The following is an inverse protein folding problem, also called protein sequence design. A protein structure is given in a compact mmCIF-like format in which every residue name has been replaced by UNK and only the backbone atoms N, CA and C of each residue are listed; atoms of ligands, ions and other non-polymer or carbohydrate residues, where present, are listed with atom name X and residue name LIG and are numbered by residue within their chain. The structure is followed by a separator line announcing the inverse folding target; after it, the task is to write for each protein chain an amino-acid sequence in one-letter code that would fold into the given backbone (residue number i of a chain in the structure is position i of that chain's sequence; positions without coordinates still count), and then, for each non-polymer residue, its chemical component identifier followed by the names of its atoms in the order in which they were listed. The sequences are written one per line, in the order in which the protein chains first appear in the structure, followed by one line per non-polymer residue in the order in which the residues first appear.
data_IF_373084649108
#
_entry.id   IF_373084649108
#
_cell.length_a   1.000
_cell.length_b   1.000
_cell.length_c   1.000
_cell.angle_alpha   90.00
_cell.angle_beta   90.00
_cell.angle_gamma   90.00
#
_symmetry.space_group_name_H-M   'P 1'
#
loop_
_entity.id
_entity.type
_entity.pdbx_description
1 polymer ?
#
# COMPACT_ATOMS: atom_id res chain seq x y z
N UNK A 1 23.24 5.13 3.11
CA UNK A 1 22.52 5.37 2.62
C UNK A 1 21.63 3.11 2.40
N UNK A 2 22.00 2.79 2.98
CA UNK A 2 21.94 1.28 2.89
C UNK A 2 20.37 0.85 2.49
N UNK A 3 19.88 0.80 1.20
CA UNK A 3 18.64 0.36 0.55
C UNK A 3 17.24 0.80 1.49
N UNK A 4 17.25 1.68 1.89
CA UNK A 4 16.48 1.90 2.64
C UNK A 4 14.56 1.60 2.36
N UNK A 5 14.76 2.67 0.75
CA UNK A 5 13.40 2.34 0.25
C UNK A 5 12.75 0.99 0.23
N UNK A 6 14.18 -0.35 -0.70
CA UNK A 6 13.74 -1.32 -0.68
C UNK A 6 13.36 -2.31 0.75
N UNK A 7 14.18 -1.86 2.09
CA UNK A 7 14.04 -2.69 3.25
C UNK A 7 12.63 -2.10 3.80
N UNK A 8 12.21 -0.45 3.64
CA UNK A 8 10.64 -0.72 4.19
C UNK A 8 9.93 -1.23 3.56
N UNK A 9 9.86 -1.25 1.72
CA UNK A 9 8.61 -1.41 0.96
C UNK A 9 8.69 -3.02 1.10
N UNK A 10 9.57 -3.83 0.91
CA UNK A 10 9.28 -5.21 1.40
C UNK A 10 8.53 -5.40 2.84
N UNK A 11 9.19 -4.83 3.58
CA UNK A 11 8.52 -5.38 4.89
C UNK A 11 7.51 -4.88 5.20
N UNK A 12 6.58 -3.33 4.96
CA UNK A 12 5.52 -3.59 4.33
C UNK A 12 4.63 -4.53 3.77
N UNK A 13 4.89 -4.87 2.71
CA UNK A 13 4.23 -5.38 1.69
C UNK A 13 4.54 -6.98 1.85
N UNK A 14 5.37 -7.59 2.72
CA UNK A 14 5.11 -8.59 3.53
C UNK A 14 4.34 -8.94 4.59
N UNK A 15 3.87 -7.96 5.19
CA UNK A 15 2.50 -7.69 6.33
C UNK A 15 1.23 -7.32 5.53
N UNK A 16 1.14 -6.76 4.53
CA UNK A 16 0.03 -6.69 3.79
C UNK A 16 -0.20 -7.69 3.40
N UNK A 17 0.57 -8.60 2.24
CA UNK A 17 0.31 -9.80 1.74
C UNK A 17 0.49 -11.38 2.91
N UNK A 18 0.53 -11.00 4.20
CA UNK A 18 0.80 -12.07 5.12
C UNK A 18 -0.39 -12.41 5.28
N UNK A 19 -0.95 -13.86 5.70
CA UNK A 19 -2.55 -13.94 5.86
C UNK A 19 -2.92 -13.24 7.20
N UNK A 20 -2.38 -13.12 8.19
CA UNK A 20 -2.95 -11.92 8.89
C UNK A 20 -3.19 -10.23 8.53
N UNK A 21 -2.48 -10.30 7.61
CA UNK A 21 -2.51 -9.06 6.63
C UNK A 21 -3.93 -8.14 6.44
N UNK A 22 -3.94 -7.84 5.28
CA UNK A 22 -5.01 -7.85 3.94
C UNK A 22 -5.68 -8.75 3.49
N UNK A 23 -5.63 -10.30 3.47
CA UNK A 23 -6.60 -11.44 3.18
C UNK A 23 -7.72 -11.60 4.66
N UNK A 24 -7.16 -11.27 6.13
CA UNK A 24 -7.55 -11.56 7.00
C UNK A 24 -8.54 -10.29 7.77
N UNK A 25 -7.92 -8.76 6.93
CA UNK A 25 -8.94 -7.61 7.18
C UNK A 25 -10.22 -7.34 6.18
N UNK A 26 -10.10 -7.98 4.59
CA UNK A 26 -10.77 -8.16 4.03
C UNK A 26 -11.78 -9.17 4.00
N UNK A 27 -11.65 -10.51 4.58
CA UNK A 27 -12.45 -11.47 4.84
C UNK A 27 -13.76 -10.94 5.72
N UNK A 28 -12.97 -10.29 7.26
CA UNK A 28 -14.01 -9.71 8.16
C UNK A 28 -14.39 -8.72 7.52
N UNK A 29 -14.21 -7.48 6.57
CA UNK A 29 -15.03 -6.45 5.58
C UNK A 29 -15.95 -7.18 4.72
N UNK A 30 -15.27 -8.16 4.22
CA UNK A 30 -16.56 -8.78 3.43
C UNK A 30 -17.96 -9.22 4.36
N UNK A 31 -17.54 -9.70 5.37
CA UNK A 31 -18.49 -10.33 5.97
C UNK A 31 -19.34 -9.80 6.60
N UNK A 32 -19.08 -8.11 7.43
CA UNK A 32 -19.66 -7.07 8.00
C UNK A 32 -20.58 -6.23 6.56
N UNK A 33 -20.13 -6.44 5.35
CA UNK A 33 -20.55 -5.50 4.60
C UNK A 33 -21.57 -6.99 4.04
N UNK A 34 -21.20 -8.07 3.95
CA UNK A 34 -22.07 -9.08 3.40
C UNK A 34 -22.02 -8.69 1.77
N UNK A 35 -20.48 -8.54 1.28
CA UNK A 35 -20.29 -8.57 -0.11
C UNK A 35 -18.97 -9.47 -0.32
N UNK A 36 -19.08 -9.56 -1.43
CA UNK A 36 -17.75 -10.89 -1.82
C UNK A 36 -16.78 -9.34 -2.43
N UNK A 37 -15.81 -9.67 -1.88
CA UNK A 37 -14.85 -9.03 -2.31
C UNK A 37 -13.54 -10.09 -2.87
N UNK A 38 -12.96 -9.42 -3.95
CA UNK A 38 -11.39 -10.12 -4.72
C UNK A 38 -10.41 -10.32 -3.77
N UNK A 39 -9.96 -11.20 -3.58
CA UNK A 39 -8.75 -11.63 -3.07
C UNK A 39 -7.52 -10.73 -2.92
N UNK A 40 -6.68 -10.69 -2.14
CA UNK A 40 -5.64 -10.34 -1.97
C UNK A 40 -4.39 -11.28 -1.68
N UNK A 41 -3.98 -11.68 -2.94
CA UNK A 41 -2.72 -12.49 -2.69
C UNK A 41 -1.73 -12.44 -2.49
N UNK A 42 -0.59 -13.25 -1.71
CA UNK A 42 0.68 -12.59 -1.68
C UNK A 42 1.44 -11.83 -3.19
N UNK A 43 1.03 -12.75 -3.72
CA UNK A 43 1.52 -12.72 -5.43
C UNK A 43 0.83 -11.04 -5.97
N UNK A 44 -0.42 -10.66 -5.45
CA UNK A 44 -1.09 -9.08 -6.05
C UNK A 44 -0.59 -8.03 -4.67
N UNK A 45 0.30 -8.49 -3.87
CA UNK A 45 0.85 -7.37 -3.31
C UNK A 45 2.45 -7.36 -4.02
N UNK A 46 2.48 -6.15 -4.67
CA UNK A 46 3.70 -5.90 -5.53
C UNK A 46 4.53 -4.79 -4.66
N UNK A 47 5.72 -4.75 -4.27
CA UNK A 47 6.88 -4.09 -4.24
C UNK A 47 7.06 -3.01 -5.12
N UNK A 48 6.80 -2.78 -5.90
CA UNK A 48 6.60 -1.47 -7.07
C UNK A 48 6.18 -0.53 -7.42
N UNK A 49 6.92 0.76 -7.97
CA UNK A 49 6.52 1.64 -8.34
C UNK A 49 5.59 1.56 -9.78
N UNK A 50 4.75 1.18 -10.19
CA UNK A 50 4.43 0.82 -11.99
C UNK A 50 3.22 1.59 -12.47
N UNK A 51 3.19 2.64 -13.31
CA UNK A 51 2.26 3.60 -14.23
C UNK A 51 0.96 2.28 -14.59
N UNK A 52 -0.24 2.79 -13.83
CA UNK A 52 -1.36 1.71 -14.24
C UNK A 52 -1.51 1.25 -15.82
N UNK A 53 -1.09 2.43 -16.19
CA UNK A 53 -1.08 1.98 -18.32
C UNK A 53 -0.14 1.05 -18.57
N UNK A 54 1.35 1.10 -17.78
CA UNK A 54 1.96 0.09 -17.97
C UNK A 54 1.98 -1.45 -17.61
N UNK A 55 1.26 -1.61 -16.60
CA UNK A 55 0.85 -2.55 -16.09
C UNK A 55 -0.30 -2.91 -16.49
N UNK A 56 -1.62 -2.17 -17.74
CA UNK A 56 -2.23 -2.97 -18.33
C UNK A 56 -1.76 -3.77 -19.72
N UNK A 57 -0.67 -3.31 -20.10
CA UNK A 57 0.01 -4.04 -21.35
C UNK A 57 0.97 -4.92 -20.64
N UNK A 58 1.70 -5.22 -19.63
CA UNK A 58 1.70 -6.46 -19.44
C UNK A 58 1.18 -7.62 -19.09
N UNK A 59 1.14 -8.80 -19.59
CA UNK A 59 0.37 -9.72 -19.34
C UNK A 59 0.38 -10.51 -17.62
N UNK A 60 -0.71 -10.81 -17.49
CA UNK A 60 -0.90 -11.48 -16.26
C UNK A 60 -1.09 -10.77 -15.25
N UNK A 61 -1.63 -8.80 -15.07
CA UNK A 61 -2.10 -8.11 -14.33
C UNK A 61 -3.18 -8.77 -13.64
N UNK A 62 -3.69 -8.96 -12.47
CA UNK A 62 -4.40 -9.00 -11.89
C UNK A 62 -5.14 -8.31 -11.12
N UNK A 63 -6.46 -7.57 -10.93
CA UNK A 63 -7.20 -6.71 -9.75
C UNK A 63 -7.60 -7.28 -9.31
N UNK A 64 -7.97 -7.24 -7.60
CA UNK A 64 -7.44 -6.30 -7.05
C UNK A 64 -6.02 -6.21 -7.10
N UNK A 65 -5.02 -5.15 -7.02
CA UNK A 65 -3.98 -5.36 -7.09
C UNK A 65 -3.14 -4.38 -5.92
N UNK A 66 -2.12 -4.56 -5.15
CA UNK A 66 -1.53 -3.60 -4.26
C UNK A 66 -0.25 -2.77 -4.81
N UNK A 67 -0.08 -2.33 -5.08
CA UNK A 67 1.46 -1.41 -5.02
C UNK A 67 1.93 -0.38 -3.94
N UNK A 68 3.50 -1.40 -3.73
CA UNK A 68 3.92 -0.58 -2.52
C UNK A 68 5.19 -0.23 -2.99
N UNK A 69 5.44 1.27 -2.58
CA UNK A 69 7.01 1.37 -2.88
C UNK A 69 7.06 3.00 -2.03
N UNK A 70 8.63 3.38 -2.27
CA UNK A 70 8.92 4.61 -1.71
C UNK A 70 8.81 5.64 -2.74
N UNK A 71 8.24 6.60 -2.34
CA UNK A 71 7.97 7.93 -3.05
C UNK A 71 8.91 8.89 -3.01
N UNK A 72 9.96 9.02 -1.53
CA UNK A 72 10.86 10.18 -1.24
C UNK A 72 11.44 9.61 -0.21
N UNK A 73 13.09 9.81 -0.03
CA UNK A 73 13.84 10.15 1.29
C UNK A 73 14.68 11.17 1.42
N UNK A 74 14.43 11.43 2.95
CA UNK A 74 14.77 12.82 3.03
C UNK A 74 15.91 12.37 4.38
N UNK A 75 17.04 12.95 3.93
CA UNK A 75 17.98 12.60 5.31
C UNK A 75 18.04 13.62 5.89
N UNK A 76 17.43 14.24 6.85
CA UNK A 76 18.06 15.87 7.56
C UNK A 76 18.72 15.72 8.81
N UNK A 77 19.69 14.64 9.39
CA UNK A 77 20.99 14.34 9.95
C UNK A 77 20.61 15.11 11.27
N UNK A 78 19.34 14.68 11.37
CA UNK A 78 18.70 14.88 12.67
C UNK A 78 19.50 14.33 13.90
N UNK A 79 19.98 13.42 14.18
CA UNK A 79 20.87 12.67 15.35
C UNK A 79 22.32 12.67 14.62
N UNK A 80 23.50 12.84 15.57
CA UNK A 80 24.76 12.98 14.99
C UNK A 80 25.28 11.85 14.76
N UNK A 81 26.30 11.60 14.20
CA UNK A 81 27.41 10.33 13.91
C UNK A 81 26.27 8.84 13.17
N UNK A 82 24.77 9.37 12.83
CA UNK A 82 24.41 8.87 12.20
C UNK A 82 24.45 8.96 10.52
N UNK A 83 24.22 7.94 9.31
CA UNK A 83 24.69 7.83 8.16
C UNK A 83 23.22 8.57 7.51
N UNK A 84 22.12 7.84 8.23
CA UNK A 84 21.05 8.54 7.64
C UNK A 84 20.50 9.17 8.87
N UNK A 85 19.31 10.26 9.29
CA UNK A 85 18.45 10.52 9.92
C UNK A 85 17.60 11.26 9.93
N UNK A 86 16.09 10.95 9.39
CA UNK A 86 15.49 11.53 8.17
C UNK A 86 13.88 10.82 8.46
N UNK A 87 13.52 10.84 6.92
CA UNK A 87 11.90 10.19 6.91
C UNK A 87 12.27 9.58 5.30
N UNK A 88 11.25 8.66 5.28
CA UNK A 88 10.89 7.64 4.06
C UNK A 88 9.31 7.76 4.31
N UNK A 89 9.16 8.25 2.86
CA UNK A 89 7.80 8.52 2.25
C UNK A 89 7.04 7.16 1.70
N UNK A 90 6.32 6.28 2.04
CA UNK A 90 5.53 5.30 1.61
C UNK A 90 4.36 5.41 1.05
N UNK A 91 4.28 4.59 -0.05
CA UNK A 91 3.43 4.52 -0.79
C UNK A 91 2.50 3.19 -1.10
N UNK A 92 1.20 2.91 -0.25
CA UNK A 92 0.26 1.78 -0.51
C UNK A 92 -0.42 2.03 -1.26
N UNK A 93 -0.64 1.39 -2.65
CA UNK A 93 -1.80 1.78 -4.05
C UNK A 93 -2.90 1.15 -4.59
N UNK A 94 -3.50 1.06 -4.26
CA UNK A 94 -4.83 -0.43 -4.21
C UNK A 94 -5.54 0.32 -5.73
N UNK A 95 -5.53 -0.52 -6.45
CA UNK A 95 -6.11 -0.66 -7.75
C UNK A 95 -7.05 -1.72 -7.93
N UNK A 96 -8.29 -1.05 -8.22
CA UNK A 96 -9.06 -2.00 -8.35
C UNK A 96 -9.89 -1.57 -9.42
N UNK A 97 -10.90 -3.04 -9.97
CA UNK A 97 -11.56 -2.86 -11.63
C UNK A 97 -13.21 -3.07 -11.02
N UNK A 98 -13.95 -2.64 -12.05
CA UNK A 98 -15.33 -3.46 -12.10
C UNK A 98 -15.96 -2.96 -13.57
N UNK A 99 -16.99 -4.08 -13.51
CA UNK A 99 -17.76 -3.63 -14.94
C UNK A 99 -18.90 -2.52 -14.37
N UNK A 100 -19.07 -2.13 -13.12
CA UNK A 100 -20.28 -1.25 -12.74
C UNK A 100 -19.31 -0.09 -12.01
N UNK A 101 -18.98 0.95 -12.52
CA UNK A 101 -18.65 2.37 -12.04
C UNK A 101 -19.35 2.92 -10.73
N UNK A 102 -20.53 2.76 -10.45
CA UNK A 102 -21.60 2.97 -8.97
C UNK A 102 -20.76 2.23 -7.91
N UNK A 103 -20.97 0.85 -8.08
CA UNK A 103 -19.54 -0.28 -7.23
C UNK A 103 -18.08 -0.02 -7.31
N UNK A 104 -17.48 0.89 -7.86
CA UNK A 104 -16.20 0.86 -7.88
C UNK A 104 -15.95 1.46 -6.51
N UNK A 105 -16.04 3.17 -6.36
CA UNK A 105 -15.46 3.25 -5.41
C UNK A 105 -15.89 3.24 -3.89
N UNK A 106 -16.79 2.34 -3.60
CA UNK A 106 -17.48 1.80 -2.81
C UNK A 106 -16.55 0.74 -2.37
N UNK A 107 -15.89 -0.15 -3.43
CA UNK A 107 -15.35 -1.18 -3.35
C UNK A 107 -13.86 -0.99 -2.72
N UNK A 108 -13.40 -0.04 -3.87
CA UNK A 108 -11.92 0.96 -3.26
C UNK A 108 -11.66 1.40 -1.72
N UNK A 109 -13.12 2.20 -1.08
CA UNK A 109 -13.08 2.65 -0.12
C UNK A 109 -12.80 1.10 1.08
N UNK A 110 -13.07 -0.25 0.52
CA UNK A 110 -13.21 -0.97 1.57
C UNK A 110 -11.58 -2.06 1.71
N UNK A 111 -10.95 -1.57 0.40
CA UNK A 111 -9.75 -1.95 0.19
C UNK A 111 -8.89 -0.96 1.12
N UNK A 112 -8.97 0.33 1.03
CA UNK A 112 -8.35 1.54 1.78
C UNK A 112 -8.68 1.20 2.87
N UNK A 113 -9.91 0.77 3.29
CA UNK A 113 -9.97 0.22 4.89
C UNK A 113 -9.03 -0.55 5.69
N UNK A 114 -8.97 -1.65 4.35
CA UNK A 114 -8.41 -3.18 4.82
C UNK A 114 -7.04 -2.40 5.04
N UNK A 115 -6.51 -1.26 4.19
CA UNK A 115 -4.56 -1.09 3.96
C UNK A 115 -4.08 -0.16 5.54
N UNK A 116 -5.32 0.11 6.05
CA UNK A 116 -5.18 1.11 7.12
C UNK A 116 -5.18 0.50 8.41
N UNK A 117 -5.90 -0.73 8.67
CA UNK A 117 -6.38 -1.54 9.54
C UNK A 117 -5.00 -2.18 9.84
N UNK A 118 -4.35 -2.73 8.61
CA UNK A 118 -2.60 -3.27 8.88
C UNK A 118 -1.89 -2.10 9.49
N UNK A 119 -1.72 -1.02 8.84
CA UNK A 119 -1.25 0.33 9.60
C UNK A 119 -1.16 0.41 10.71
N UNK A 120 -2.60 0.20 11.37
CA UNK A 120 -2.76 0.56 12.44
C UNK A 120 -2.24 -0.49 13.36
N UNK A 121 -2.18 -1.79 12.91
CA UNK A 121 -1.79 -2.95 13.64
C UNK A 121 0.23 -2.74 13.44
N UNK A 122 0.31 -2.00 12.80
CA UNK A 122 2.00 -1.61 12.76
C UNK A 122 2.39 -0.31 12.89
N UNK A 123 1.96 0.12 14.14
CA UNK A 123 2.43 1.08 14.51
C UNK A 123 3.45 1.04 15.32
N UNK A 124 4.55 1.60 15.48
CA UNK A 124 5.63 1.70 16.20
C UNK A 124 6.62 1.45 15.77
N UNK A 125 7.76 0.79 16.66
CA UNK A 125 8.85 -0.21 16.19
C UNK A 125 9.03 -1.44 15.20
N UNK A 126 9.84 -0.43 13.46
CA UNK A 126 9.39 -1.67 13.05
C UNK A 126 10.82 -2.66 12.84
N UNK A 127 11.91 -2.39 13.39
CA UNK A 127 13.03 -2.89 13.63
C UNK A 127 14.33 -2.18 12.41
N UNK A 128 15.72 -2.29 12.63
CA UNK A 128 16.27 -1.89 11.87
C UNK A 128 16.53 -0.36 11.51
N UNK A 129 15.90 0.42 13.10
CA UNK A 129 15.57 1.46 12.80
C UNK A 129 15.06 2.81 12.74
N UNK A 130 14.13 1.97 11.91
CA UNK A 130 12.47 2.51 11.15
C UNK A 130 11.42 2.23 12.21
N UNK A 131 10.45 3.52 12.43
CA UNK A 131 10.04 3.55 13.30
C UNK A 131 8.46 4.33 12.58
N UNK A 132 7.32 4.11 13.07
CA UNK A 132 6.28 4.17 12.54
C UNK A 132 5.29 4.94 13.37
N UNK A 133 5.21 6.17 13.43
CA UNK A 133 4.56 7.03 14.45
C UNK A 133 2.62 6.95 14.09
N UNK A 134 2.66 6.31 13.46
CA UNK A 134 1.28 6.54 12.84
C UNK A 134 0.36 7.58 11.95
N UNK A 135 -0.84 7.43 11.39
CA UNK A 135 -0.76 8.82 10.92
C UNK A 135 -0.55 8.51 9.08
N UNK A 136 -1.78 8.99 7.87
CA UNK A 136 -1.73 8.57 6.83
C UNK A 136 -2.55 9.41 5.93
N UNK A 137 -2.39 9.85 4.72
CA UNK A 137 -3.35 10.44 3.92
C UNK A 137 -3.95 9.30 3.04
N UNK A 138 -5.27 9.62 2.70
CA UNK A 138 -5.61 8.88 1.37
C UNK A 138 -6.14 9.84 0.13
N UNK A 139 -6.00 9.22 -0.75
CA UNK A 139 -5.92 10.07 -2.24
C UNK A 139 -7.23 8.91 -2.96
N UNK A 140 -7.99 9.67 -3.65
CA UNK A 140 -8.70 8.84 -4.24
C UNK A 140 -8.58 9.39 -5.53
N UNK A 141 -8.49 8.45 -6.93
CA UNK A 141 -8.04 9.30 -8.23
C UNK A 141 -9.63 9.00 -8.98
N UNK A 142 -9.59 9.43 -9.88
CA UNK A 142 -11.10 9.70 -10.98
C UNK A 142 -10.79 8.02 -11.69
N UNK A 143 -11.87 7.89 -12.26
CA UNK A 143 -12.16 6.52 -12.42
C UNK A 143 -11.22 6.54 -14.15
N UNK A 144 -11.33 5.31 -14.37
CA UNK A 144 -10.77 5.87 -15.85
C UNK A 144 -11.34 4.20 -16.34
N UNK A 145 -11.14 4.66 -17.64
CA UNK A 145 -11.63 3.08 -18.50
C UNK A 145 -10.32 1.86 -18.50
N UNK A 146 -10.50 0.78 -18.09
CA UNK A 146 -9.27 0.09 -18.06
C UNK A 146 -10.04 -1.46 -18.96
N UNK A 147 -9.65 -1.10 -20.28
CA UNK A 147 -10.02 -2.43 -21.03
C UNK A 147 -11.70 -2.92 -21.17
N UNK A 148 -12.35 -3.85 -20.85
CA UNK A 148 -13.47 -4.55 -20.60
C UNK A 148 -14.44 -3.17 -19.15
N UNK A 149 -13.66 -3.10 -18.23
CA UNK A 149 -13.92 -2.66 -16.89
C UNK A 149 -13.69 -0.84 -16.67
N UNK A 150 -13.97 -0.79 -15.57
CA UNK A 150 -13.37 0.62 -15.15
C UNK A 150 -12.44 0.33 -14.40
N UNK A 151 -11.73 1.03 -14.12
CA UNK A 151 -10.39 0.97 -12.95
C UNK A 151 -10.61 2.71 -12.19
N UNK A 152 -10.49 2.34 -10.86
CA UNK A 152 -10.23 3.26 -9.97
C UNK A 152 -8.68 2.88 -8.82
N UNK A 153 -8.02 4.01 -8.84
CA UNK A 153 -6.53 4.26 -7.67
C UNK A 153 -7.02 4.58 -6.81
N UNK A 154 -6.62 4.11 -5.16
CA UNK A 154 -6.33 5.08 -4.45
C UNK A 154 -5.21 4.84 -3.65
N UNK A 155 -4.23 5.97 -3.14
CA UNK A 155 -3.06 6.30 -2.61
C UNK A 155 -3.25 6.25 -0.80
N UNK A 156 -2.52 5.25 0.23
CA UNK A 156 -2.44 5.41 1.02
C UNK A 156 -1.49 5.85 1.21
N UNK A 157 -0.93 7.30 1.75
CA UNK A 157 0.61 7.95 1.74
C UNK A 157 0.69 8.22 3.48
N UNK A 158 2.20 7.88 4.06
CA UNK A 158 2.32 7.84 5.16
C UNK A 158 3.91 7.98 5.49
N UNK A 159 4.39 8.50 6.74
CA UNK A 159 6.16 8.46 6.52
C UNK A 159 6.73 8.01 7.94
N UNK A 160 7.59 7.33 7.61
CA UNK A 160 8.46 6.61 8.72
C UNK A 160 9.57 7.22 9.18
N UNK A 161 9.59 7.32 10.68
CA UNK A 161 11.13 7.77 10.83
C UNK A 161 12.67 6.87 10.58
N UNK A 162 13.41 7.07 10.47
CA UNK A 162 14.77 6.38 9.60
C UNK A 162 15.83 6.89 10.63
N UNK A 163 16.15 5.72 11.40
CA UNK A 163 17.78 6.33 12.21
C UNK A 163 18.80 5.39 11.57
N UNK A 164 19.67 5.36 11.18
CA UNK A 164 20.70 4.55 10.53
C UNK A 164 22.10 4.96 10.75
N UNK A 165 22.94 4.09 11.73
CA UNK A 165 24.08 4.41 11.98
C UNK A 165 25.13 3.73 10.97
#
# INVERSE_FOLDING_TARGET
MAQVANATTNRLAGWLGAPTGLPSSLAAIAERENLRLGEITPQRVLAQSVAPELAERTAGVQYPAIYVYCEKLTNELREKFRTFSGRARLVVEARVTHDRIEELSRRLELYVEAVTEVLDAHRGDWGGGIFYAGGYEVTFGASKHGGKNFLQTAKVTFDVDVSLG
#
